data_IF_472559674237
#
_entry.id   IF_472559674237
#
_cell.length_a   1.000
_cell.length_b   1.000
_cell.length_c   1.000
_cell.angle_alpha   90.00
_cell.angle_beta   90.00
_cell.angle_gamma   90.00
#
_symmetry.space_group_name_H-M   'P 1'
#
loop_
_entity.id
_entity.type
_entity.pdbx_description
1 polymer ?
#
# COMPACT_ATOMS: atom_id res chain seq x y z
N UNK A 1 -13.48 9.63 -9.41
CA UNK A 1 -12.96 10.58 -9.34
C UNK A 1 -11.28 10.07 -9.47
N UNK A 2 -10.47 10.30 -9.93
CA UNK A 2 -9.16 9.85 -9.96
C UNK A 2 -8.38 10.23 -8.93
N UNK A 3 -7.72 9.38 -8.15
CA UNK A 3 -7.21 9.25 -7.06
C UNK A 3 -5.79 9.64 -7.58
N UNK A 4 -4.71 8.60 -8.09
CA UNK A 4 -3.67 8.88 -8.68
C UNK A 4 -3.07 8.99 -10.61
N UNK A 5 -2.54 9.76 -10.73
CA UNK A 5 -2.41 9.81 -12.41
C UNK A 5 -1.02 10.17 -12.54
N UNK A 6 0.12 9.29 -12.71
CA UNK A 6 1.21 9.09 -12.97
C UNK A 6 1.52 9.10 -14.65
N UNK A 7 2.45 10.10 -15.22
CA UNK A 7 2.80 10.67 -16.22
C UNK A 7 3.98 10.57 -16.82
N UNK A 8 4.26 9.80 -17.64
CA UNK A 8 5.72 9.56 -18.42
C UNK A 8 7.15 9.76 -17.62
N UNK A 9 6.56 8.38 -16.45
CA UNK A 9 7.95 8.36 -15.54
C UNK A 9 9.06 7.55 -15.90
N UNK A 10 10.50 8.20 -15.66
CA UNK A 10 11.43 7.44 -16.09
C UNK A 10 12.17 7.54 -14.47
N UNK A 11 13.19 6.67 -14.45
CA UNK A 11 13.89 6.02 -13.40
C UNK A 11 15.10 5.45 -13.68
N UNK A 12 16.45 6.06 -13.18
CA UNK A 12 17.37 5.20 -13.00
C UNK A 12 18.52 5.49 -11.59
N UNK A 13 19.10 4.47 -11.67
CA UNK A 13 20.48 4.25 -10.81
C UNK A 13 21.42 4.67 -10.97
N UNK A 14 22.14 3.82 -11.12
CA UNK A 14 23.36 2.95 -11.88
C UNK A 14 23.06 2.79 -13.09
N UNK A 15 21.70 2.68 -13.76
CA UNK A 15 21.34 1.79 -15.03
C UNK A 15 19.45 2.50 -15.00
N UNK A 16 19.27 2.49 -16.28
CA UNK A 16 18.16 2.91 -16.26
C UNK A 16 17.50 1.80 -15.88
N UNK A 17 16.11 2.16 -14.94
CA UNK A 17 15.52 0.63 -14.31
C UNK A 17 13.78 1.03 -15.45
N UNK A 18 13.52 1.94 -15.61
CA UNK A 18 12.40 1.78 -16.20
C UNK A 18 12.41 3.51 -17.68
N UNK A 19 11.18 3.98 -18.27
CA UNK A 19 11.11 4.53 -19.30
C UNK A 19 9.72 5.02 -19.63
N UNK A 20 9.07 6.06 -19.65
CA UNK A 20 7.49 6.55 -19.95
C UNK A 20 6.93 5.52 -19.03
N UNK A 21 6.64 5.36 -17.79
CA UNK A 21 5.77 4.87 -17.67
C UNK A 21 4.25 5.68 -17.33
N UNK A 22 3.83 5.61 -17.38
CA UNK A 22 2.39 6.14 -17.44
C UNK A 22 1.02 5.23 -17.08
N UNK A 23 0.36 5.68 -16.07
CA UNK A 23 -0.84 4.89 -15.41
C UNK A 23 -2.35 5.44 -14.49
N UNK A 24 -3.29 5.00 -14.10
CA UNK A 24 -3.95 6.08 -13.55
C UNK A 24 -5.22 5.18 -12.51
N UNK A 25 -5.21 5.80 -11.44
CA UNK A 25 -6.18 4.45 -10.79
C UNK A 25 -7.30 5.70 -10.36
N UNK A 26 -8.80 5.43 -10.33
CA UNK A 26 -10.16 5.65 -10.14
C UNK A 26 -10.48 5.50 -8.30
N UNK A 27 -11.31 6.04 -8.27
CA UNK A 27 -11.88 5.95 -6.50
C UNK A 27 -12.54 4.56 -6.55
N UNK A 28 -12.62 3.39 -5.65
CA UNK A 28 -12.79 2.27 -5.73
C UNK A 28 -12.20 0.95 -6.81
N UNK A 29 -11.35 1.25 -7.42
CA UNK A 29 -10.15 0.73 -7.92
C UNK A 29 -9.07 0.06 -7.19
N UNK A 30 -8.30 -1.22 -7.99
CA UNK A 30 -7.00 -1.41 -7.79
C UNK A 30 -5.94 -1.75 -9.33
N UNK A 31 -4.90 -1.41 -8.62
CA UNK A 31 -4.06 -1.64 -9.39
C UNK A 31 -3.08 -2.61 -8.87
N UNK A 32 -2.86 -3.87 -9.81
CA UNK A 32 -1.80 -5.11 -9.30
C UNK A 32 -0.30 -4.38 -10.11
N UNK A 33 0.50 -4.09 -9.57
CA UNK A 33 2.00 -4.43 -10.41
C UNK A 33 2.52 -6.16 -9.86
N UNK A 34 2.99 -6.33 -11.12
CA UNK A 34 3.13 -7.89 -11.20
C UNK A 34 4.88 -8.10 -11.67
N UNK A 35 5.55 -8.68 -11.71
CA UNK A 35 6.92 -9.28 -13.09
C UNK A 35 7.89 -9.72 -11.85
N UNK A 36 8.91 -10.18 -12.60
CA UNK A 36 10.40 -10.68 -11.70
C UNK A 36 11.18 -10.23 -10.74
N UNK A 37 11.20 -10.18 -9.62
CA UNK A 37 12.47 -9.74 -8.54
C UNK A 37 13.86 -8.72 -9.61
N UNK A 38 13.61 -7.36 -8.93
CA UNK A 38 14.45 -6.62 -9.20
C UNK A 38 13.95 -6.01 -10.88
N UNK A 39 12.83 -5.99 -11.03
CA UNK A 39 11.64 -5.73 -12.43
C UNK A 39 11.84 -3.51 -12.22
N UNK A 40 12.09 -3.38 -10.72
CA UNK A 40 11.65 -1.61 -10.26
C UNK A 40 10.18 -1.81 -9.49
N UNK A 41 9.42 -2.85 -9.33
CA UNK A 41 8.13 -2.55 -8.81
C UNK A 41 8.01 -1.61 -7.71
N UNK A 42 8.55 -1.99 -6.81
CA UNK A 42 9.17 -1.21 -5.47
C UNK A 42 9.46 -0.30 -5.09
N UNK A 43 10.23 0.19 -6.11
CA UNK A 43 10.88 1.57 -6.70
C UNK A 43 9.87 2.52 -7.69
N UNK A 44 9.12 1.66 -8.40
CA UNK A 44 7.88 2.31 -9.35
C UNK A 44 7.04 3.05 -7.71
N UNK A 45 6.35 1.72 -6.92
CA UNK A 45 5.31 2.21 -5.84
C UNK A 45 6.24 3.30 -4.94
N UNK A 46 7.34 3.15 -4.63
CA UNK A 46 7.85 4.34 -3.58
C UNK A 46 7.64 5.76 -4.38
N UNK A 47 8.50 5.78 -5.75
CA UNK A 47 7.46 7.10 -6.83
C UNK A 47 6.37 7.52 -6.51
N UNK A 48 5.53 6.46 -6.65
CA UNK A 48 3.83 6.90 -6.70
C UNK A 48 3.41 7.24 -5.45
N UNK A 49 3.92 6.83 -4.40
CA UNK A 49 3.60 6.98 -3.13
C UNK A 49 4.45 8.31 -2.83
N UNK A 50 5.24 8.85 -3.18
CA UNK A 50 6.20 10.15 -2.46
C UNK A 50 7.37 9.71 -2.01
N UNK A 51 7.68 8.31 -1.48
CA UNK A 51 8.62 8.38 -1.11
C UNK A 51 10.35 8.33 -1.94
N UNK A 52 10.50 8.51 -3.18
CA UNK A 52 11.29 8.49 -4.18
C UNK A 52 10.66 9.56 -5.02
N UNK A 53 11.53 10.73 -5.45
CA UNK A 53 11.29 11.34 -6.53
C UNK A 53 11.62 10.77 -7.92
N UNK A 54 10.92 10.80 -8.48
CA UNK A 54 11.20 10.54 -10.65
C UNK A 54 12.41 11.20 -11.13
N UNK A 55 13.21 10.56 -11.79
CA UNK A 55 14.17 11.79 -13.02
C UNK A 55 13.55 12.20 -13.40
N UNK A 56 12.03 11.83 -14.50
CA UNK A 56 11.34 12.45 -15.36
C UNK A 56 9.98 11.98 -15.17
N UNK A 57 9.04 12.84 -15.49
CA UNK A 57 7.57 12.69 -15.06
C UNK A 57 7.02 13.49 -14.07
N UNK A 58 5.96 13.16 -14.18
CA UNK A 58 5.01 13.55 -12.62
C UNK A 58 4.35 12.73 -11.76
N UNK A 59 3.80 12.45 -10.61
CA UNK A 59 3.03 12.11 -10.02
C UNK A 59 1.76 12.79 -9.24
N UNK A 60 0.45 13.11 -9.85
CA UNK A 60 -0.41 13.42 -8.82
C UNK A 60 -0.94 12.76 -8.56
N UNK A 61 -1.45 13.06 -6.88
CA UNK A 61 -2.41 12.56 -6.11
C UNK A 61 -3.91 13.30 -5.12
N UNK A 62 -4.60 12.64 -6.04
CA UNK A 62 -5.69 13.65 -5.31
C UNK A 62 -5.89 15.14 -6.32
N UNK A 63 -5.80 15.16 -7.68
CA UNK A 63 -5.22 16.01 -8.38
C UNK A 63 -4.13 16.99 -8.21
N UNK A 64 -3.06 16.85 -6.98
CA UNK A 64 -1.94 17.57 -6.74
C UNK A 64 -0.79 17.18 -7.20
N UNK A 65 0.14 17.72 -7.86
CA UNK A 65 1.85 16.94 -8.05
C UNK A 65 2.07 17.35 -7.10
N UNK A 66 2.47 15.89 -6.43
CA UNK A 66 2.93 15.75 -5.00
C UNK A 66 4.31 16.03 -5.17
N UNK A 67 5.45 16.11 -5.96
CA UNK A 67 6.75 16.71 -5.74
C UNK A 67 7.27 18.48 -5.61
N UNK A 68 5.32 19.20 -6.32
CA UNK A 68 5.95 20.47 -5.54
C UNK A 68 5.27 20.78 -4.66
N UNK A 69 4.61 19.95 -3.57
CA UNK A 69 3.63 20.13 -2.57
C UNK A 69 5.02 20.74 -1.27
N UNK A 70 5.11 21.71 -0.80
CA UNK A 70 5.96 21.76 0.79
C UNK A 70 5.42 20.68 1.69
N UNK A 71 6.78 20.66 2.19
CA UNK A 71 6.86 19.54 3.03
C UNK A 71 5.75 19.60 4.19
N UNK A 72 5.17 20.67 4.99
CA UNK A 72 3.72 20.71 5.24
C UNK A 72 2.64 20.31 4.81
N UNK A 73 2.40 20.14 3.44
CA UNK A 73 1.80 19.70 2.57
C UNK A 73 1.59 18.41 2.38
N UNK A 74 3.31 17.66 2.30
CA UNK A 74 3.38 16.46 1.78
C UNK A 74 2.98 15.51 3.38
N UNK A 75 3.62 16.40 3.98
CA UNK A 75 3.59 15.23 5.63
C UNK A 75 1.75 15.04 6.10
N UNK A 76 1.18 16.05 5.58
CA UNK A 76 0.03 15.93 5.93
C UNK A 76 -0.71 15.06 4.60
N UNK A 77 -0.41 15.01 3.62
CA UNK A 77 -1.32 13.96 2.74
C UNK A 77 -0.61 12.26 2.97
N UNK A 78 0.86 12.05 3.60
CA UNK A 78 1.36 11.00 3.82
C UNK A 78 0.50 11.07 5.31
N UNK A 79 0.35 11.27 6.18
CA UNK A 79 -0.88 10.83 7.53
C UNK A 79 -1.80 10.65 7.51
N UNK A 80 -3.14 11.16 6.23
CA UNK A 80 -4.13 11.37 6.08
C UNK A 80 -4.52 10.39 5.54
N UNK A 81 -4.55 10.65 4.32
CA UNK A 81 -4.71 10.20 2.88
C UNK A 81 -4.06 8.77 2.03
N UNK A 82 -2.73 8.57 2.65
CA UNK A 82 -2.19 7.32 1.92
C UNK A 82 -1.81 6.71 3.25
N UNK A 83 -1.22 5.45 2.68
CA UNK A 83 -1.80 4.05 3.28
C UNK A 83 -0.20 3.17 2.93
N UNK A 84 0.57 2.68 4.17
CA UNK A 84 1.98 2.30 3.32
C UNK A 84 1.64 0.99 4.28
N UNK A 85 1.40 -0.26 3.13
CA UNK A 85 1.89 -1.76 3.94
C UNK A 85 2.80 -2.26 3.14
N UNK A 86 3.95 -2.91 3.97
CA UNK A 86 5.74 -3.21 3.30
C UNK A 86 5.12 -4.71 3.94
N UNK A 87 6.12 -5.40 3.02
CA UNK A 87 6.41 -6.99 3.37
C UNK A 87 6.82 -6.99 4.33
N UNK A 88 7.92 -6.31 5.35
CA UNK A 88 8.75 -6.27 6.36
C UNK A 88 7.60 -5.43 7.14
N UNK A 89 7.37 -5.78 8.13
CA UNK A 89 5.81 -5.39 8.87
C UNK A 89 6.61 -4.05 9.46
N UNK A 90 7.48 -3.27 9.86
CA UNK A 90 7.65 -2.17 10.55
C UNK A 90 6.80 -2.17 11.95
N UNK A 91 6.83 -2.63 12.38
CA UNK A 91 6.18 -2.25 14.01
C UNK A 91 6.63 -2.43 14.85
N UNK A 92 6.77 -1.32 15.98
CA UNK A 92 7.21 -0.80 16.95
C UNK A 92 7.68 -2.15 17.77
N UNK A 93 8.47 -2.78 17.58
CA UNK A 93 8.79 -3.86 18.40
C UNK A 93 8.57 -3.85 20.36
N UNK A 94 8.87 -2.91 20.48
CA UNK A 94 8.40 -2.75 21.95
C UNK A 94 6.91 -2.77 22.49
N UNK A 95 5.98 -2.37 21.61
CA UNK A 95 4.30 -2.19 21.87
C UNK A 95 4.54 -3.33 21.84
N UNK A 96 2.67 -3.41 22.19
CA UNK A 96 1.47 -4.50 21.94
C UNK A 96 1.20 -3.58 20.67
N UNK A 97 0.32 -5.06 20.25
CA UNK A 97 -0.83 -4.80 18.68
C UNK A 97 -1.47 -3.32 18.91
N UNK A 98 -2.08 -3.36 19.90
CA UNK A 98 -3.07 -2.34 19.97
C UNK A 98 -2.16 -1.10 20.00
N UNK A 99 -0.95 -0.76 20.69
CA UNK A 99 -0.09 0.38 21.14
C UNK A 99 0.14 0.79 19.29
N UNK A 100 0.83 -0.16 18.38
CA UNK A 100 0.86 0.07 17.22
C UNK A 100 -0.13 0.58 15.90
N UNK A 101 -1.43 0.32 16.42
CA UNK A 101 -2.28 0.93 16.10
C UNK A 101 -2.98 2.46 16.55
N UNK A 102 -2.72 2.71 17.62
CA UNK A 102 -2.70 3.76 18.60
C UNK A 102 -2.38 4.64 17.68
N UNK A 103 -0.94 4.70 17.57
CA UNK A 103 0.46 5.59 16.89
C UNK A 103 -0.49 6.01 15.85
N UNK A 104 -0.71 5.00 14.80
CA UNK A 104 -1.63 5.53 13.34
C UNK A 104 -3.17 6.48 14.06
N UNK A 105 -3.61 5.70 14.66
CA UNK A 105 -4.84 6.58 14.85
C UNK A 105 -4.86 8.15 15.24
N UNK A 106 -3.83 7.91 16.70
CA UNK A 106 -3.73 9.43 17.20
C UNK A 106 -3.26 10.55 16.11
N UNK A 107 -2.40 9.84 15.23
CA UNK A 107 -1.88 10.72 13.70
C UNK A 107 -2.62 11.04 13.28
N UNK A 108 -3.78 10.46 12.40
CA UNK A 108 -4.47 10.98 11.54
C UNK A 108 -6.29 11.60 12.70
N UNK A 109 -6.17 11.03 13.72
CA UNK A 109 -7.74 11.14 14.47
C UNK A 109 -8.86 10.25 14.13
N UNK A 110 -8.12 9.42 14.02
CA UNK A 110 -9.69 8.29 13.45
C UNK A 110 -9.50 7.55 14.80
N UNK A 111 -10.51 6.46 14.86
CA UNK A 111 -10.83 5.19 15.77
C UNK A 111 -10.24 3.62 15.91
N UNK A 112 -9.88 3.03 16.14
CA UNK A 112 -9.68 1.72 16.21
C UNK A 112 -11.03 1.02 15.56
N UNK A 113 -11.38 0.29 14.83
CA UNK A 113 -12.57 -0.52 14.41
C UNK A 113 -12.03 -1.76 15.08
N UNK A 114 -12.92 -2.25 16.00
CA UNK A 114 -13.19 -3.71 16.42
C UNK A 114 -13.67 -4.93 15.56
N UNK A 115 -14.50 -4.26 14.26
CA UNK A 115 -14.77 -5.24 13.67
C UNK A 115 -13.62 -5.74 12.21
N UNK A 116 -12.83 -4.61 12.22
CA UNK A 116 -11.36 -4.62 11.10
C UNK A 116 -10.26 -5.86 11.75
N UNK A 117 -10.38 -5.82 12.81
CA UNK A 117 -9.95 -6.73 14.17
C UNK A 117 -10.11 -7.90 13.88
N UNK A 118 -11.47 -7.96 13.99
CA UNK A 118 -11.75 -9.41 13.85
C UNK A 118 -11.75 -10.30 12.71
N UNK A 119 -12.25 -8.93 11.64
CA UNK A 119 -12.37 -9.57 10.18
C UNK A 119 -10.72 -10.12 9.89
N UNK A 120 -9.50 -9.47 10.62
CA UNK A 120 -8.17 -9.62 10.20
C UNK A 120 -7.77 -11.19 11.27
N UNK A 121 -8.43 -11.34 12.26
CA UNK A 121 -8.19 -12.52 13.20
C UNK A 121 -7.25 -11.97 14.15
N UNK A 122 -6.87 -10.83 14.51
CA UNK A 122 -6.13 -10.06 15.65
C UNK A 122 -6.79 -9.59 16.75
N UNK A 123 -7.99 -9.52 17.02
CA UNK A 123 -8.73 -9.49 18.18
C UNK A 123 -8.21 -10.09 19.46
N UNK A 124 -8.36 -10.79 19.09
CA UNK A 124 -7.56 -12.04 20.16
C UNK A 124 -6.21 -12.26 21.32
N UNK A 125 -5.45 -11.69 20.40
CA UNK A 125 -3.36 -11.18 20.45
C UNK A 125 -3.15 -9.40 20.54
N UNK A 126 -4.74 -8.56 20.11
CA UNK A 126 -4.23 -6.98 20.34
C UNK A 126 -3.70 -6.31 21.51
N UNK A 127 -3.93 -7.28 22.77
CA UNK A 127 -3.16 -7.02 23.77
C UNK A 127 -1.32 -7.23 24.03
N UNK A 128 -1.41 -7.99 23.25
CA UNK A 128 -0.08 -8.69 23.00
C UNK A 128 1.10 -7.90 22.65
N UNK A 129 2.48 -7.66 23.18
CA UNK A 129 3.76 -7.29 22.46
C UNK A 129 4.12 -7.87 21.00
N UNK A 130 4.28 -7.38 19.95
CA UNK A 130 4.75 -7.44 18.56
C UNK A 130 5.85 -9.01 18.64
N UNK A 131 6.37 -8.88 19.07
CA UNK A 131 7.56 -9.89 19.42
C UNK A 131 7.31 -11.30 19.75
N UNK A 132 5.35 -10.93 20.71
CA UNK A 132 5.24 -12.48 20.73
C UNK A 132 3.87 -12.97 19.72
N UNK A 133 4.04 -11.83 18.37
CA UNK A 133 3.45 -12.70 17.58
C UNK A 133 3.85 -13.67 16.38
N UNK A 134 3.00 -14.63 15.94
CA UNK A 134 3.64 -14.99 14.28
C UNK A 134 3.91 -13.70 13.37
N UNK A 135 4.19 -14.49 12.48
CA UNK A 135 5.05 -13.41 11.56
C UNK A 135 3.77 -12.99 10.57
N UNK A 136 2.53 -14.17 10.60
CA UNK A 136 1.04 -13.71 9.77
C UNK A 136 0.02 -12.96 10.71
N UNK A 137 0.30 -12.91 12.11
CA UNK A 137 -0.28 -12.21 12.78
C UNK A 137 0.53 -10.76 13.12
N UNK A 138 2.16 -10.70 13.08
CA UNK A 138 2.51 -9.19 12.95
C UNK A 138 2.19 -8.90 11.33
N UNK A 139 1.66 -9.62 10.36
CA UNK A 139 1.50 -8.90 9.11
C UNK A 139 0.08 -7.94 9.13
N UNK A 140 -0.94 -9.05 10.08
CA UNK A 140 -2.31 -8.26 9.98
C UNK A 140 -2.32 -7.04 10.63
N UNK A 141 -1.44 -7.00 12.00
CA UNK A 141 -1.22 -5.85 12.68
C UNK A 141 -1.01 -4.88 11.75
N UNK A 142 0.14 -5.40 11.20
CA UNK A 142 0.56 -4.01 9.79
C UNK A 142 -0.54 -3.51 8.72
N UNK A 143 -1.29 -4.29 8.52
CA UNK A 143 -2.23 -3.69 7.68
C UNK A 143 -3.51 -3.36 8.75
N UNK A 144 -3.91 -3.87 9.61
CA UNK A 144 -5.08 -2.97 11.04
C UNK A 144 -4.68 -1.38 11.45
N UNK A 145 -2.98 -1.37 11.00
CA UNK A 145 -2.33 -0.16 11.89
C UNK A 145 -2.87 0.87 10.68
N UNK A 146 -2.55 0.20 9.07
CA UNK A 146 -3.14 1.35 7.97
C UNK A 146 -4.24 1.75 7.99
N UNK A 147 -4.96 0.22 7.80
CA UNK A 147 -6.44 0.64 7.51
C UNK A 147 -6.70 1.45 8.51
N UNK A 148 -6.96 1.43 9.83
CA UNK A 148 -7.57 1.92 11.18
C UNK A 148 -7.15 3.32 10.99
N UNK A 149 -6.16 4.23 10.18
CA UNK A 149 -5.67 5.51 10.08
C UNK A 149 -7.09 5.84 8.41
N UNK A 150 -7.41 5.36 8.09
CA UNK A 150 -8.41 5.28 7.03
C UNK A 150 -8.34 5.81 5.64
N UNK A 151 -7.19 5.27 5.22
CA UNK A 151 -6.44 6.24 4.03
C UNK A 151 -7.19 6.22 2.76
N UNK A 152 -7.36 7.34 2.07
CA UNK A 152 -8.06 7.23 0.70
C UNK A 152 -6.99 6.53 -0.52
N UNK A 153 -6.02 6.08 -0.13
CA UNK A 153 -5.16 5.62 -1.08
C UNK A 153 -4.11 4.47 -0.96
N UNK A 154 -4.11 3.30 -0.92
CA UNK A 154 -3.45 2.14 -0.11
C UNK A 154 -2.17 1.63 -1.04
N UNK A 155 -1.03 1.96 -1.06
CA UNK A 155 0.23 1.20 -1.43
C UNK A 155 0.57 -0.27 -0.69
N UNK A 156 0.92 -1.22 -1.31
CA UNK A 156 1.09 -2.39 -0.77
C UNK A 156 2.03 -3.53 -1.73
N UNK A 157 3.14 -3.34 -0.69
CA UNK A 157 4.55 -4.22 -1.28
C UNK A 157 4.51 -5.43 -0.73
N UNK A 158 4.16 -6.54 -1.57
CA UNK A 158 3.96 -8.23 -0.64
C UNK A 158 3.21 -7.82 0.19
N UNK A 159 2.08 -7.33 0.52
CA UNK A 159 1.54 -7.27 1.91
C UNK A 159 1.12 -8.71 2.65
N UNK A 160 1.38 -9.77 1.52
CA UNK A 160 0.53 -10.91 2.36
C UNK A 160 1.46 -11.96 2.29
N UNK A 161 3.07 -11.66 1.96
CA UNK A 161 4.04 -12.99 1.79
C UNK A 161 4.39 -13.34 2.72
N UNK A 162 3.52 -13.40 3.82
CA UNK A 162 3.73 -14.00 5.25
C UNK A 162 2.65 -14.98 5.58
N UNK A 163 1.82 -15.11 5.02
CA UNK A 163 0.35 -15.32 5.14
C UNK A 163 0.52 -16.98 4.35
N UNK A 164 -0.18 -17.74 4.72
CA UNK A 164 -0.85 -19.02 3.94
C UNK A 164 -1.92 -18.48 3.15
N UNK A 165 -2.14 -19.01 1.67
CA UNK A 165 -2.82 -19.18 0.83
C UNK A 165 -4.19 -18.42 1.39
N UNK A 166 -5.06 -19.02 1.86
CA UNK A 166 -5.81 -19.33 2.06
C UNK A 166 -6.72 -17.93 3.39
N UNK A 167 -5.71 -17.62 4.02
CA UNK A 167 -5.92 -16.15 4.91
C UNK A 167 -4.91 -14.29 4.42
N UNK A 168 -4.09 -14.84 2.81
CA UNK A 168 -3.68 -14.45 1.80
C UNK A 168 -5.21 -13.82 0.98
N UNK A 169 -6.34 -14.68 0.49
CA UNK A 169 -7.12 -14.36 -0.01
C UNK A 169 -8.74 -13.53 0.92
N UNK A 170 -8.69 -13.97 2.15
CA UNK A 170 -9.21 -13.04 3.35
C UNK A 170 -9.11 -11.87 2.74
N UNK A 171 -7.87 -11.56 3.15
CA UNK A 171 -6.98 -10.10 3.70
C UNK A 171 -7.38 -9.20 2.35
N UNK A 172 -7.47 -9.87 1.24
CA UNK A 172 -7.75 -9.50 -0.27
C UNK A 172 -9.18 -8.72 -0.32
N UNK A 173 -9.85 -10.12 0.35
CA UNK A 173 -11.13 -9.47 0.79
C UNK A 173 -11.74 -8.29 1.23
N UNK A 174 -10.78 -8.45 1.97
CA UNK A 174 -10.72 -7.18 3.40
C UNK A 174 -10.54 -5.82 2.64
N UNK A 175 -9.48 -5.81 1.88
CA UNK A 175 -9.16 -4.30 0.96
C UNK A 175 -10.09 -4.30 -0.10
N UNK A 176 -10.67 -5.19 -0.98
CA UNK A 176 -11.70 -4.86 -1.71
C UNK A 176 -12.85 -4.08 -1.38
N UNK A 177 -13.35 -4.75 0.11
CA UNK A 177 -14.63 -4.18 0.82
C UNK A 177 -14.40 -2.74 1.23
N UNK A 178 -13.07 -2.27 1.77
CA UNK A 178 -12.46 -1.24 1.87
C UNK A 178 -11.98 -0.42 0.44
N UNK A 179 -11.94 -0.55 -0.25
CA UNK A 179 -12.17 0.12 -1.20
C UNK A 179 -13.19 0.69 -2.02
N UNK A 180 -14.49 -0.04 -1.69
CA UNK A 180 -16.01 0.12 -2.28
C UNK A 180 -16.55 0.63 -0.93
N UNK A 181 -16.09 0.54 0.39
CA UNK A 181 -16.69 1.36 1.31
C UNK A 181 -16.57 2.62 1.32
N UNK A 182 -14.98 2.91 1.12
CA UNK A 182 -14.32 4.19 1.63
C UNK A 182 -14.40 4.65 0.42
N UNK A 183 -14.84 4.80 -1.20
CA UNK A 183 -14.24 4.68 -1.94
C UNK A 183 -12.85 5.43 -2.01
N UNK A 184 -11.95 4.37 -1.96
CA UNK A 184 -10.28 4.24 -1.42
C UNK A 184 -9.76 3.53 -2.87
N UNK A 185 -8.66 3.84 -3.01
CA UNK A 185 -7.97 3.32 -4.46
C UNK A 185 -6.76 2.38 -3.57
N UNK A 186 -6.25 1.57 -4.18
CA UNK A 186 -5.07 0.39 -4.04
C UNK A 186 -4.13 0.24 -5.63
N UNK A 187 -2.75 0.47 -4.91
CA UNK A 187 -1.77 0.18 -5.69
C UNK A 187 -0.69 -1.46 -4.98
N UNK A 188 -1.29 -2.35 -5.85
CA UNK A 188 -0.41 -4.16 -5.04
C UNK A 188 0.69 -4.19 -5.51
N UNK A 189 1.67 -4.52 -5.27
CA UNK A 189 3.07 -4.93 -6.18
C UNK A 189 3.04 -6.57 -4.91
N UNK A 190 3.12 -7.51 -6.31
CA UNK A 190 3.15 -8.89 -5.85
C UNK A 190 3.59 -9.60 -7.16
N UNK A 191 3.99 -10.44 -6.44
CA UNK A 191 4.68 -11.69 -7.59
C UNK A 191 3.26 -13.08 -7.52
N UNK A 192 2.37 -12.99 -7.11
CA UNK A 192 1.37 -13.93 -6.66
C UNK A 192 -0.31 -13.37 -7.39
N UNK A 193 -0.17 -14.49 -9.10
CA UNK A 193 -0.87 -14.28 -9.75
C UNK A 193 -2.16 -14.10 -9.32
N UNK A 194 -2.44 -14.86 -8.26
CA UNK A 194 -4.09 -15.08 -7.72
C UNK A 194 -4.82 -14.01 -7.14
N UNK A 195 -3.17 -13.06 -6.02
CA UNK A 195 -3.98 -12.35 -5.49
C UNK A 195 -3.60 -11.02 -6.65
N UNK A 196 -3.31 -10.93 -7.87
CA UNK A 196 -3.41 -10.05 -8.77
C UNK A 196 -4.24 -9.81 -9.14
N UNK A 197 -5.26 -11.18 -9.23
CA UNK A 197 -6.32 -11.27 -10.48
C UNK A 197 -7.42 -10.77 -9.76
N UNK A 198 -7.25 -10.75 -8.31
CA UNK A 198 -8.22 -9.64 -7.42
C UNK A 198 -8.54 -8.35 -7.96
N UNK A 199 -7.27 -7.74 -8.21
CA UNK A 199 -7.21 -6.51 -9.24
C UNK A 199 -8.08 -5.90 -9.66
N UNK A 200 -8.48 -4.58 -9.67
CA UNK A 200 -9.32 -4.14 -11.14
C UNK A 200 -8.72 -4.44 -12.10
N UNK A 201 -7.55 -3.85 -12.28
CA UNK A 201 -6.31 -3.44 -13.35
C UNK A 201 -5.00 -4.34 -12.87
N UNK A 202 -4.07 -5.18 -14.30
CA UNK A 202 -3.45 -6.10 -13.78
C UNK A 202 -2.05 -5.22 -14.89
N UNK A 203 -1.17 -4.73 -13.97
CA UNK A 203 0.13 -4.47 -14.96
C UNK A 203 1.40 -5.07 -14.94
N UNK A 204 2.22 -5.43 -15.86
CA UNK A 204 3.03 -6.31 -16.07
C UNK A 204 4.27 -5.45 -16.01
N UNK A 205 5.46 -5.74 -15.29
CA UNK A 205 6.44 -4.41 -15.24
C UNK A 205 7.72 -5.79 -15.97
N UNK A 206 8.55 -5.45 -17.23
CA UNK A 206 9.52 -6.08 -17.70
C UNK A 206 10.18 -5.36 -18.77
N UNK A 207 11.36 -5.70 -18.50
CA UNK A 207 12.22 -4.78 -19.24
C UNK A 207 12.79 -3.29 -19.31
N UNK A 208 12.15 -2.61 -18.27
CA UNK A 208 11.97 -1.49 -18.15
C UNK A 208 10.37 -0.44 -18.61
N UNK A 209 9.66 -1.70 -18.85
CA UNK A 209 8.19 -1.52 -19.58
C UNK A 209 7.17 -2.28 -18.87
N UNK A 210 6.08 -1.05 -18.52
CA UNK A 210 5.04 -1.40 -17.60
C UNK A 210 3.61 -1.66 -18.60
N UNK A 211 3.12 -2.73 -18.96
CA UNK A 211 2.03 -3.00 -19.79
C UNK A 211 0.69 -3.96 -19.14
N UNK A 212 0.21 -3.13 -19.37
CA UNK A 212 -1.25 -3.67 -18.87
C UNK A 212 -1.96 -5.03 -19.68
N UNK A 213 -2.42 -6.56 -18.68
CA UNK A 213 -2.30 -7.55 -18.63
C UNK A 213 -3.62 -7.85 -18.71
#
# INVERSE_FOLDING_TARGET
>A
MTLLNAISLSHAFDYPLFEDISLSLNAGESIAIVGVSGSGKSTLMHILSSLLTPLQGRVELFGNNIYQLDDKALVKLRRNDLGMIYQSHYLFKGFSAYENLEVATLLSGEVIDPILLKRLGIDHVINQKVTELSGGQQQRVSIARVMSKKPRLIFADEPTGNLDHATAMDVMEIFEDYLKEHHAGMVLVTHDEALASRCTHIYRMQNGLLKEV
#
